data_IF_711582505914
#
_entry.id   IF_711582505914
#
_cell.length_a   1.000
_cell.length_b   1.000
_cell.length_c   1.000
_cell.angle_alpha   90.00
_cell.angle_beta   90.00
_cell.angle_gamma   90.00
#
_symmetry.space_group_name_H-M   'P 1'
#
loop_
_entity.id
_entity.type
_entity.pdbx_description
1 polymer ?
#
# COMPACT_ATOMS: atom_id res chain seq x y z
N UNK A 1 2.67 -62.68 21.37
CA UNK A 1 3.88 -61.19 21.35
C UNK A 1 3.52 -60.75 19.81
N UNK A 2 3.70 -59.72 20.06
CA UNK A 2 3.33 -58.45 19.42
C UNK A 2 2.94 -57.37 19.51
N UNK A 3 3.89 -56.72 19.77
CA UNK A 3 4.08 -54.96 20.00
C UNK A 3 4.32 -54.08 18.98
N UNK A 4 3.06 -52.57 18.82
CA UNK A 4 3.43 -52.21 17.63
C UNK A 4 4.92 -50.94 17.90
N UNK A 5 5.31 -50.68 16.66
CA UNK A 5 6.32 -49.90 16.93
C UNK A 5 6.20 -48.56 16.68
N UNK A 6 7.00 -47.69 17.07
CA UNK A 6 7.05 -46.34 17.69
C UNK A 6 7.48 -45.99 16.54
N UNK A 7 6.72 -44.70 16.19
CA UNK A 7 7.52 -43.63 14.72
C UNK A 7 8.17 -42.31 15.59
N UNK A 8 9.71 -42.64 15.55
CA UNK A 8 10.41 -41.36 16.02
C UNK A 8 10.83 -40.48 15.21
N UNK A 9 9.73 -39.03 15.27
CA UNK A 9 10.39 -38.06 14.38
C UNK A 9 11.59 -37.34 14.85
N UNK A 10 12.61 -37.57 13.82
CA UNK A 10 13.82 -36.91 14.08
C UNK A 10 13.67 -35.40 13.78
N UNK A 11 14.46 -34.62 14.54
CA UNK A 11 14.76 -33.14 14.93
C UNK A 11 15.33 -33.17 13.25
N UNK A 12 14.56 -32.04 12.16
CA UNK A 12 15.26 -31.93 11.32
C UNK A 12 16.00 -30.39 11.20
N UNK A 13 17.30 -30.14 11.33
CA UNK A 13 17.79 -28.76 11.51
C UNK A 13 17.42 -27.74 10.08
N UNK A 14 16.81 -26.31 10.74
CA UNK A 14 16.74 -25.41 10.11
C UNK A 14 17.97 -24.60 9.65
N UNK A 15 17.71 -25.09 8.65
CA UNK A 15 19.52 -24.76 7.41
C UNK A 15 18.92 -23.03 7.59
N UNK A 16 20.38 -22.10 8.00
CA UNK A 16 20.00 -20.77 7.77
C UNK A 16 20.13 -20.12 6.42
N UNK A 17 19.32 -19.36 6.15
CA UNK A 17 19.59 -18.48 4.68
C UNK A 17 20.82 -17.40 4.92
N UNK A 18 21.89 -17.75 4.02
CA UNK A 18 22.95 -16.21 4.04
C UNK A 18 22.22 -15.09 3.48
N UNK A 19 22.29 -14.11 3.87
CA UNK A 19 22.04 -12.97 3.38
C UNK A 19 23.25 -12.19 2.31
N UNK A 20 23.40 -12.62 1.39
CA UNK A 20 24.76 -12.43 0.58
C UNK A 20 24.92 -10.50 0.23
N UNK A 21 25.74 -10.10 1.36
CA UNK A 21 26.23 -8.87 1.36
C UNK A 21 27.18 -8.76 0.07
N UNK A 22 26.23 -8.31 -0.63
CA UNK A 22 27.06 -7.79 -2.10
C UNK A 22 27.62 -6.39 -1.82
N UNK A 23 29.26 -6.31 -1.57
CA UNK A 23 30.32 -5.18 -1.23
C UNK A 23 29.34 -4.00 -2.21
N UNK A 24 29.42 -2.71 -1.73
CA UNK A 24 29.36 -1.52 -2.35
C UNK A 24 30.57 -1.13 -2.83
N UNK A 25 30.70 -0.76 -3.89
CA UNK A 25 32.33 -0.67 -4.15
C UNK A 25 32.35 1.55 -4.12
N UNK A 26 33.42 1.52 -4.06
CA UNK A 26 33.19 3.33 -3.55
C UNK A 26 32.63 4.40 -4.65
N UNK A 27 32.24 5.32 -4.09
CA UNK A 27 31.61 6.72 -4.66
C UNK A 27 32.52 7.34 -5.07
N UNK A 28 33.04 7.01 -6.58
CA UNK A 28 33.92 8.39 -7.21
C UNK A 28 33.11 9.35 -7.40
N UNK A 29 34.11 10.60 -6.60
CA UNK A 29 33.69 11.84 -6.68
C UNK A 29 33.89 12.34 -8.33
N UNK A 30 33.30 12.73 -9.68
CA UNK A 30 33.52 13.65 -10.64
C UNK A 30 32.78 14.40 -10.72
N UNK A 31 33.91 15.94 -10.26
CA UNK A 31 33.27 17.26 -10.64
C UNK A 31 33.38 17.47 -12.08
N UNK A 32 32.40 17.95 -12.28
CA UNK A 32 32.33 18.39 -13.86
C UNK A 32 31.04 19.58 -13.18
N UNK A 33 31.64 20.89 -13.38
CA UNK A 33 30.22 21.76 -13.21
C UNK A 33 29.36 21.97 -14.58
N UNK A 34 28.15 22.31 -14.53
CA UNK A 34 27.74 23.42 -15.10
C UNK A 34 26.45 23.83 -14.39
N UNK A 35 26.58 25.13 -14.31
CA UNK A 35 25.56 25.67 -13.58
C UNK A 35 24.09 25.71 -14.84
N UNK A 36 22.87 25.58 -14.53
CA UNK A 36 21.34 26.35 -15.02
C UNK A 36 20.57 26.20 -14.40
N UNK A 37 20.09 27.46 -14.24
CA UNK A 37 19.08 28.11 -13.47
C UNK A 37 17.72 26.97 -12.82
N UNK A 38 17.00 26.97 -11.84
CA UNK A 38 16.13 26.77 -11.36
C UNK A 38 15.27 27.33 -12.30
N UNK A 39 14.27 26.88 -13.22
CA UNK A 39 12.69 27.11 -13.72
C UNK A 39 11.88 26.88 -12.40
N UNK A 40 11.23 27.28 -12.08
CA UNK A 40 9.83 27.18 -11.05
C UNK A 40 8.98 27.01 -12.53
N UNK A 41 8.80 25.39 -12.55
CA UNK A 41 7.90 25.05 -14.06
C UNK A 41 6.22 24.97 -13.14
N UNK A 42 6.06 26.18 -13.31
CA UNK A 42 4.07 25.98 -13.39
C UNK A 42 3.78 25.02 -14.21
N UNK A 43 2.83 23.70 -13.51
CA UNK A 43 2.58 23.17 -14.26
C UNK A 43 0.74 23.62 -14.86
N UNK A 44 1.03 24.30 -15.59
CA UNK A 44 -0.39 24.42 -16.43
C UNK A 44 -0.96 23.24 -16.96
N UNK A 45 -2.05 22.93 -15.90
CA UNK A 45 -3.41 21.75 -16.48
C UNK A 45 -3.09 21.56 -18.43
N UNK A 46 -2.75 20.63 -19.01
CA UNK A 46 -3.86 20.40 -19.97
C UNK A 46 -4.71 20.58 -20.55
N UNK A 47 -5.11 22.06 -20.91
CA UNK A 47 -6.52 22.10 -21.01
C UNK A 47 -6.71 21.72 -22.44
N UNK A 48 -7.44 20.43 -22.29
CA UNK A 48 -8.24 19.38 -23.26
C UNK A 48 -9.02 20.76 -24.07
N UNK A 49 -8.70 20.47 -26.09
CA UNK A 49 -9.35 21.03 -26.71
C UNK A 49 -10.47 20.14 -26.89
N UNK A 50 -11.51 21.10 -26.55
CA UNK A 50 -12.49 19.76 -27.18
C UNK A 50 -12.48 20.58 -28.64
N UNK A 51 -11.42 19.46 -29.46
CA UNK A 51 -12.20 19.17 -31.44
C UNK A 51 -13.61 19.39 -31.13
N UNK A 52 -14.29 20.18 -31.85
CA UNK A 52 -16.07 20.14 -32.12
C UNK A 52 -16.11 19.79 -33.64
N UNK A 53 -15.46 18.34 -33.63
CA UNK A 53 -16.36 17.38 -35.49
C UNK A 53 -17.77 17.03 -35.44
N UNK A 54 -18.51 17.13 -35.76
CA UNK A 54 -20.26 16.52 -35.87
C UNK A 54 -19.92 15.04 -35.95
N UNK A 55 -20.27 14.38 -34.69
CA UNK A 55 -20.82 13.30 -34.76
C UNK A 55 -20.97 12.82 -33.13
N UNK A 56 -22.45 12.22 -33.09
CA UNK A 56 -23.19 12.34 -31.71
C UNK A 56 -22.43 11.91 -30.71
N UNK A 57 -21.74 12.58 -30.10
CA UNK A 57 -21.27 12.51 -28.95
C UNK A 57 -22.17 11.37 -27.58
N UNK A 58 -21.87 10.18 -27.64
CA UNK A 58 -22.25 9.49 -26.28
C UNK A 58 -21.54 10.15 -25.07
N UNK A 59 -22.85 10.62 -23.98
CA UNK A 59 -22.57 11.17 -22.98
C UNK A 59 -21.94 9.77 -22.11
N UNK A 60 -20.44 10.24 -22.19
CA UNK A 60 -19.80 8.76 -21.53
C UNK A 60 -20.15 9.07 -20.13
N UNK A 61 -20.37 7.94 -18.82
CA UNK A 61 -20.16 9.07 -17.54
C UNK A 61 -19.29 7.42 -17.19
N UNK A 62 -18.24 8.27 -16.45
CA UNK A 62 -16.91 7.80 -15.83
C UNK A 62 -17.34 6.69 -15.00
N UNK A 63 -17.98 6.55 -14.44
CA UNK A 63 -18.38 5.40 -13.40
C UNK A 63 -19.08 4.01 -13.91
N UNK A 64 -19.57 4.21 -15.81
CA UNK A 64 -19.39 3.13 -16.43
C UNK A 64 -18.43 2.43 -16.38
N UNK A 65 -19.02 0.90 -16.89
CA UNK A 65 -18.33 0.00 -16.44
C UNK A 65 -17.69 -0.34 -18.02
N UNK A 66 -16.08 -0.07 -18.13
CA UNK A 66 -15.35 -0.68 -19.24
C UNK A 66 -15.44 -2.07 -19.31
N UNK A 67 -15.01 -2.94 -18.32
CA UNK A 67 -15.20 -4.17 -18.57
C UNK A 67 -14.94 -5.32 -16.84
N UNK A 68 -15.76 -6.36 -17.29
CA UNK A 68 -14.84 -7.21 -15.82
C UNK A 68 -13.88 -7.63 -16.12
N UNK A 69 -13.01 -8.14 -15.14
CA UNK A 69 -11.24 -8.61 -15.57
C UNK A 69 -11.34 -9.88 -14.32
N UNK A 70 -11.19 -10.66 -14.84
CA UNK A 70 -10.54 -11.88 -13.55
C UNK A 70 -9.13 -11.85 -12.96
N UNK A 71 -9.67 -11.68 -11.59
CA UNK A 71 -8.45 -11.30 -10.60
C UNK A 71 -6.95 -12.02 -11.16
N UNK A 72 -6.14 -11.42 -10.85
CA UNK A 72 -4.46 -12.30 -10.98
C UNK A 72 -4.42 -13.08 -9.61
N UNK A 73 -4.95 -12.44 -8.15
CA UNK A 73 -4.48 -13.63 -7.13
C UNK A 73 -5.54 -14.15 -6.71
N UNK A 74 -6.58 -14.55 -7.60
CA UNK A 74 -7.73 -15.53 -7.42
C UNK A 74 -7.41 -16.69 -7.37
N UNK A 75 -7.64 -17.86 -6.56
CA UNK A 75 -7.83 -19.42 -6.63
C UNK A 75 -8.23 -19.37 -8.27
N UNK A 76 -8.42 -20.71 -8.48
CA UNK A 76 -8.79 -21.39 -9.60
C UNK A 76 -10.54 -22.22 -9.06
N UNK A 77 -10.97 -22.54 -7.79
CA UNK A 77 -11.78 -22.22 -6.56
C UNK A 77 -12.72 -21.28 -6.54
N UNK A 78 -12.25 -19.86 -6.86
CA UNK A 78 -12.74 -18.58 -6.00
C UNK A 78 -12.80 -17.32 -7.18
N UNK A 79 -13.27 -17.83 -8.45
CA UNK A 79 -12.34 -16.82 -9.23
C UNK A 79 -13.59 -15.35 -9.26
N UNK A 80 -13.05 -14.65 -8.54
CA UNK A 80 -13.59 -13.31 -8.45
C UNK A 80 -13.44 -12.25 -9.62
N UNK A 81 -14.16 -11.78 -10.05
CA UNK A 81 -14.34 -10.15 -11.39
C UNK A 81 -14.68 -9.27 -10.56
N UNK A 82 -13.11 -8.64 -11.15
CA UNK A 82 -13.20 -7.57 -10.91
C UNK A 82 -13.95 -6.36 -11.90
N UNK A 83 -14.92 -5.34 -11.32
CA UNK A 83 -15.06 -4.17 -12.30
C UNK A 83 -14.37 -3.06 -12.68
N UNK A 84 -14.02 -2.95 -13.96
CA UNK A 84 -13.14 -2.34 -14.42
C UNK A 84 -13.72 -0.86 -14.75
N UNK A 85 -14.25 0.11 -14.74
CA UNK A 85 -14.68 1.18 -14.55
C UNK A 85 -13.85 2.06 -16.03
N UNK A 86 -14.43 3.41 -16.64
CA UNK A 86 -14.14 4.26 -17.56
C UNK A 86 -13.14 4.88 -17.08
N UNK A 87 -13.37 5.53 -15.85
CA UNK A 87 -12.86 6.36 -14.69
C UNK A 87 -10.94 5.76 -14.38
N UNK A 88 -11.24 4.45 -13.83
CA UNK A 88 -9.94 3.47 -13.93
C UNK A 88 -9.06 3.42 -15.28
N UNK A 89 -9.74 3.46 -16.25
CA UNK A 89 -8.92 3.25 -17.30
C UNK A 89 -8.47 5.06 -17.82
N UNK A 90 -9.18 5.62 -17.79
CA UNK A 90 -8.61 7.07 -18.14
C UNK A 90 -7.53 7.34 -17.25
N UNK A 91 -7.52 7.37 -15.94
CA UNK A 91 -6.53 7.23 -14.51
C UNK A 91 -5.43 6.58 -15.41
N UNK A 92 -5.59 5.52 -15.51
CA UNK A 92 -4.22 4.71 -16.31
C UNK A 92 -3.51 5.28 -18.09
N UNK A 93 -4.31 5.98 -18.52
CA UNK A 93 -4.02 6.30 -19.48
C UNK A 93 -3.04 7.64 -19.43
N UNK A 94 -3.63 8.60 -18.47
CA UNK A 94 -3.11 9.58 -18.14
C UNK A 94 -1.98 9.49 -16.91
N UNK A 95 -0.99 10.99 -16.70
CA UNK A 95 -0.33 10.80 -15.23
C UNK A 95 -1.41 10.16 -14.34
N UNK A 96 -0.34 9.75 -13.30
CA UNK A 96 1.19 9.53 -13.09
C UNK A 96 1.78 8.26 -14.19
N UNK A 97 0.55 6.99 -14.04
CA UNK A 97 1.33 5.49 -15.27
C UNK A 97 1.64 5.92 -16.58
N UNK A 98 0.70 7.06 -17.53
CA UNK A 98 0.57 6.78 -18.56
C UNK A 98 0.50 5.84 -19.72
N UNK A 99 -0.05 4.64 -19.33
CA UNK A 99 0.27 3.89 -19.80
C UNK A 99 -0.18 3.65 -21.19
N UNK A 100 0.41 2.52 -22.15
CA UNK A 100 0.26 2.27 -23.46
C UNK A 100 -0.61 1.17 -23.81
N UNK A 101 -1.09 1.17 -24.66
CA UNK A 101 -2.40 0.01 -25.13
C UNK A 101 -2.07 -1.46 -24.67
N UNK A 102 -0.67 -2.27 -24.99
CA UNK A 102 -0.12 -3.14 -24.72
C UNK A 102 -0.84 -3.54 -22.82
N UNK A 103 0.18 -2.63 -22.56
CA UNK A 103 0.16 -2.82 -20.63
C UNK A 103 -1.09 -2.65 -20.33
N UNK A 104 -1.89 -1.45 -20.73
CA UNK A 104 -3.61 -2.11 -20.73
C UNK A 104 -4.30 -2.85 -20.70
N UNK A 105 -3.83 -2.97 -22.09
CA UNK A 105 -4.34 -4.83 -22.66
C UNK A 105 -4.43 -5.82 -21.98
N UNK A 106 -2.43 -5.85 -20.86
CA UNK A 106 -2.11 -7.28 -20.35
C UNK A 106 -2.71 -6.83 -18.94
N UNK A 107 -3.03 -5.22 -18.60
CA UNK A 107 -4.19 -5.49 -17.32
C UNK A 107 -5.27 -6.28 -17.48
N UNK A 108 -6.00 -5.62 -18.50
CA UNK A 108 -7.36 -5.94 -18.84
C UNK A 108 -7.63 -7.82 -18.87
N UNK A 109 -6.64 -8.43 -19.13
CA UNK A 109 -6.73 -9.94 -19.60
C UNK A 109 -7.26 -9.65 -21.28
N UNK A 110 -7.06 -8.73 -22.20
CA UNK A 110 -7.40 -9.00 -23.38
C UNK A 110 -6.16 -9.20 -24.40
N UNK A 111 -5.22 -8.89 -23.93
CA UNK A 111 -3.87 -9.05 -25.10
C UNK A 111 -3.66 -10.32 -25.59
N UNK A 112 -4.64 -11.48 -25.08
CA UNK A 112 -4.65 -12.95 -25.71
C UNK A 112 -5.33 -13.50 -27.03
N UNK A 113 -6.49 -12.51 -26.65
CA UNK A 113 -7.55 -12.89 -27.47
C UNK A 113 -7.25 -12.45 -29.23
N UNK A 114 -7.69 -13.30 -29.86
CA UNK A 114 -7.76 -12.83 -31.20
C UNK A 114 -8.16 -11.15 -31.66
N UNK A 115 -7.27 -10.37 -32.32
CA UNK A 115 -7.93 -8.97 -32.17
C UNK A 115 -8.05 -8.33 -31.23
N UNK A 116 -7.65 -8.68 -29.93
CA UNK A 116 -8.25 -7.99 -28.61
C UNK A 116 -7.56 -6.76 -28.37
N UNK A 117 -6.64 -6.40 -28.99
CA UNK A 117 -5.92 -5.03 -29.20
C UNK A 117 -6.82 -4.48 -29.84
N UNK A 118 -7.11 -4.22 -31.16
CA UNK A 118 -7.67 -4.07 -32.02
C UNK A 118 -9.15 -3.51 -31.58
N UNK A 119 -9.94 -4.39 -30.95
CA UNK A 119 -11.03 -4.27 -30.24
C UNK A 119 -11.18 -3.39 -29.48
N UNK A 120 -9.75 -3.56 -28.63
CA UNK A 120 -9.27 -2.29 -27.33
C UNK A 120 -9.40 -0.83 -27.73
N UNK A 121 -8.90 -0.44 -28.73
CA UNK A 121 -8.12 0.62 -29.16
C UNK A 121 -9.81 1.20 -29.87
N UNK A 122 -10.65 0.73 -30.74
CA UNK A 122 -11.88 0.45 -31.06
C UNK A 122 -12.95 1.34 -29.96
N UNK A 123 -12.90 0.63 -29.24
CA UNK A 123 -13.58 0.59 -27.49
C UNK A 123 -13.25 2.26 -27.02
N UNK A 124 -12.05 2.43 -26.68
CA UNK A 124 -11.05 3.36 -26.29
C UNK A 124 -11.76 4.53 -27.34
N UNK A 125 -11.45 4.65 -28.54
CA UNK A 125 -11.63 5.60 -29.33
C UNK A 125 -13.23 6.32 -29.33
N UNK A 126 -14.47 4.90 -29.37
CA UNK A 126 -15.54 5.24 -29.09
C UNK A 126 -15.84 5.95 -28.11
N UNK A 127 -15.15 6.25 -26.90
CA UNK A 127 -15.16 6.63 -25.49
C UNK A 127 -14.52 7.91 -25.75
N UNK A 128 -13.99 8.47 -26.67
CA UNK A 128 -13.07 9.65 -27.16
C UNK A 128 -12.17 9.58 -26.28
N UNK A 129 -11.11 8.36 -25.97
CA UNK A 129 -9.78 7.82 -25.32
C UNK A 129 -9.19 7.79 -25.88
N UNK A 130 -8.35 8.79 -26.77
CA UNK A 130 -6.99 8.34 -27.70
C UNK A 130 -6.03 8.09 -27.32
N UNK A 131 -5.38 6.91 -27.65
CA UNK A 131 -3.93 6.39 -27.56
C UNK A 131 -2.85 6.49 -28.42
N UNK A 132 -2.41 8.08 -28.42
CA UNK A 132 -1.10 8.15 -29.47
C UNK A 132 -0.14 7.07 -29.47
N UNK A 133 0.04 6.79 -30.76
CA UNK A 133 1.30 5.62 -30.80
C UNK A 133 2.56 6.38 -30.73
N UNK A 134 3.53 5.79 -29.53
CA UNK A 134 4.65 6.12 -29.53
C UNK A 134 4.98 6.84 -28.17
N UNK A 135 3.10 7.16 -27.27
CA UNK A 135 3.60 7.79 -26.03
C UNK A 135 4.07 6.67 -24.93
N UNK A 136 5.23 7.30 -24.47
CA UNK A 136 6.13 6.75 -23.67
C UNK A 136 5.07 6.37 -21.99
N UNK A 137 5.43 6.16 -21.01
CA UNK A 137 5.46 5.40 -19.70
C UNK A 137 6.28 6.33 -18.96
N UNK A 138 5.10 6.88 -17.81
CA UNK A 138 5.67 7.95 -17.26
C UNK A 138 6.30 7.27 -15.52
N UNK A 139 5.39 6.54 -15.07
CA UNK A 139 5.76 5.90 -13.91
C UNK A 139 6.74 4.62 -14.01
N UNK A 140 7.25 3.72 -13.18
CA UNK A 140 7.96 2.41 -13.06
C UNK A 140 6.91 1.23 -13.42
N UNK A 141 6.65 0.25 -13.61
CA UNK A 141 6.38 -1.02 -13.79
C UNK A 141 6.25 -1.69 -12.31
N UNK A 142 5.36 -1.87 -11.41
CA UNK A 142 5.71 -2.43 -10.52
C UNK A 142 4.34 -3.52 -10.25
N UNK A 143 5.06 -5.13 -9.29
CA UNK A 143 3.63 -5.92 -9.41
C UNK A 143 2.02 -5.19 -8.94
N UNK A 144 2.08 -4.39 -7.89
CA UNK A 144 0.71 -3.26 -8.19
C UNK A 144 -0.10 -2.89 -9.73
N UNK A 145 1.10 -2.66 -10.57
CA UNK A 145 0.62 -1.63 -11.81
C UNK A 145 -0.41 -2.82 -12.66
N UNK A 146 0.05 -4.40 -12.30
CA UNK A 146 -0.89 -5.49 -12.77
C UNK A 146 -2.23 -5.62 -12.35
N UNK A 147 -2.55 -5.03 -11.03
CA UNK A 147 -3.99 -4.97 -10.23
C UNK A 147 -4.54 -4.05 -10.93
N UNK A 148 -6.40 -4.38 -11.19
CA UNK A 148 -7.21 -3.43 -11.36
C UNK A 148 -7.61 -3.22 -9.66
N UNK A 149 -8.10 -1.52 -9.69
CA UNK A 149 -8.89 -0.55 -8.31
C UNK A 149 -9.15 -1.87 -7.45
N UNK A 150 -10.24 -2.33 -8.00
CA UNK A 150 -11.05 -3.36 -6.93
C UNK A 150 -10.03 -4.51 -6.30
N UNK A 151 -9.59 -4.78 -7.10
CA UNK A 151 -8.28 -6.15 -6.27
C UNK A 151 -7.47 -5.23 -5.83
N UNK A 152 -6.61 -4.41 -6.25
CA UNK A 152 -6.18 -3.70 -5.12
C UNK A 152 -6.49 -3.90 -3.39
N UNK A 153 -7.74 -3.02 -3.55
CA UNK A 153 -8.08 -2.65 -2.87
C UNK A 153 -9.12 -4.11 -1.85
N UNK A 154 -9.55 -4.91 -2.33
CA UNK A 154 -9.70 -6.04 -1.57
C UNK A 154 -8.39 -6.81 -1.13
N UNK A 155 -7.24 -6.42 -1.71
CA UNK A 155 -5.83 -7.05 -1.12
C UNK A 155 -5.60 -6.60 -0.09
N UNK A 156 -5.69 -4.67 -0.28
CA UNK A 156 -6.17 -3.82 1.29
C UNK A 156 -6.31 -4.14 2.54
N UNK A 157 -7.80 -4.36 2.18
CA UNK A 157 -8.80 -5.18 3.06
C UNK A 157 -8.35 -6.27 3.45
N UNK A 158 -8.16 -7.08 3.05
CA UNK A 158 -7.62 -8.54 3.59
C UNK A 158 -5.95 -9.06 4.37
N UNK A 159 -5.12 -7.78 3.65
CA UNK A 159 -4.26 -7.82 4.38
C UNK A 159 -4.19 -6.98 6.12
N UNK A 160 -5.11 -6.05 5.78
CA UNK A 160 -5.47 -5.49 7.12
C UNK A 160 -6.37 -6.29 8.03
N UNK A 161 -7.03 -7.09 7.67
CA UNK A 161 -7.48 -8.26 8.24
C UNK A 161 -6.39 -9.25 8.73
N UNK A 162 -5.56 -9.50 8.40
CA UNK A 162 -4.54 -10.71 8.44
C UNK A 162 -3.68 -9.79 9.59
N UNK A 163 -3.49 -8.47 9.61
CA UNK A 163 -2.51 -8.07 10.32
C UNK A 163 -3.72 -7.66 11.63
N UNK A 164 -4.33 -8.02 11.81
CA UNK A 164 -5.22 -7.83 12.97
C UNK A 164 -5.61 -8.99 13.86
N UNK A 165 -5.96 -9.79 12.84
CA UNK A 165 -6.22 -11.40 13.21
C UNK A 165 -4.96 -12.55 13.98
N UNK A 166 -4.49 -12.23 13.26
CA UNK A 166 -2.95 -13.11 12.82
C UNK A 166 -1.74 -12.59 13.50
N UNK A 167 -1.69 -11.18 13.31
CA UNK A 167 -0.03 -10.58 14.20
C UNK A 167 -0.01 -10.76 15.50
N UNK A 168 1.24 -11.30 16.10
CA UNK A 168 1.41 -11.60 17.23
C UNK A 168 1.54 -10.23 18.04
N UNK A 169 0.79 -9.49 18.64
CA UNK A 169 0.60 -8.16 18.60
C UNK A 169 1.24 -7.92 20.33
N UNK A 170 0.56 -9.12 20.70
CA UNK A 170 0.58 -9.31 22.29
C UNK A 170 1.95 -9.85 22.68
N UNK A 171 2.44 -10.88 22.04
CA UNK A 171 3.82 -11.36 22.25
C UNK A 171 4.94 -10.51 21.60
N UNK A 172 4.55 -9.48 20.78
CA UNK A 172 6.08 -8.79 20.20
C UNK A 172 6.15 -7.56 21.38
N UNK A 173 4.70 -6.92 21.61
CA UNK A 173 4.74 -5.69 22.38
C UNK A 173 5.54 -6.72 24.45
N UNK A 174 5.03 -7.37 24.63
CA UNK A 174 5.80 -8.74 25.61
C UNK A 174 7.54 -8.69 25.39
N UNK A 175 7.70 -9.48 24.25
CA UNK A 175 8.94 -9.11 24.05
C UNK A 175 9.79 -7.82 23.84
N UNK A 176 9.50 -7.34 23.52
CA UNK A 176 9.82 -5.71 23.55
C UNK A 176 10.02 -4.56 24.55
N UNK A 177 8.96 -4.69 25.57
CA UNK A 177 9.27 -4.70 27.45
C UNK A 177 9.73 -5.15 28.16
N UNK A 178 10.18 -6.11 28.05
CA UNK A 178 10.91 -7.13 28.69
C UNK A 178 13.07 -6.38 28.78
N UNK A 179 13.05 -5.94 27.11
CA UNK A 179 14.41 -5.53 27.40
C UNK A 179 14.45 -4.44 28.06
N UNK A 180 13.55 -3.90 28.65
CA UNK A 180 13.92 -2.77 29.48
C UNK A 180 13.16 -2.76 30.83
N UNK A 181 14.21 -3.58 31.56
CA UNK A 181 13.53 -3.95 33.26
C UNK A 181 14.31 -3.28 34.17
N UNK A 182 15.30 -2.34 34.10
CA UNK A 182 15.38 -1.11 35.00
C UNK A 182 14.56 -0.07 35.26
N UNK A 183 14.57 -0.66 36.64
CA UNK A 183 13.06 0.32 37.50
C UNK A 183 13.13 2.12 37.34
N UNK A 184 14.71 2.52 36.94
CA UNK A 184 15.11 4.15 36.74
C UNK A 184 14.83 4.70 35.54
N UNK A 185 14.59 3.74 34.37
CA UNK A 185 14.46 4.03 33.39
C UNK A 185 12.79 3.57 32.64
N UNK A 186 12.35 3.13 33.52
CA UNK A 186 10.74 2.61 33.13
C UNK A 186 9.83 3.89 32.70
N UNK A 187 10.01 4.56 33.74
CA UNK A 187 9.16 5.64 33.65
C UNK A 187 9.46 6.85 31.94
N UNK A 188 10.70 7.29 31.87
CA UNK A 188 11.11 7.60 30.59
C UNK A 188 10.32 6.42 29.42
N UNK A 189 11.14 5.49 29.64
CA UNK A 189 10.54 4.64 28.50
C UNK A 189 8.82 4.42 28.30
N UNK A 190 8.14 4.61 29.31
CA UNK A 190 6.52 4.57 28.97
C UNK A 190 6.41 5.71 28.13
N UNK A 191 6.77 6.86 29.06
CA UNK A 191 6.64 8.17 27.85
C UNK A 191 7.09 8.78 26.58
N UNK A 192 8.25 7.75 26.13
CA UNK A 192 8.49 7.04 24.62
C UNK A 192 8.02 7.04 23.45
N UNK A 193 7.10 5.12 24.69
CA UNK A 193 5.92 4.63 23.93
C UNK A 193 4.92 5.33 24.10
N UNK A 194 4.31 6.28 24.93
CA UNK A 194 3.28 7.13 24.79
C UNK A 194 3.76 8.22 23.19
N UNK A 195 4.18 8.90 23.29
CA UNK A 195 5.03 9.86 22.38
C UNK A 195 4.82 9.16 20.99
N UNK A 196 5.66 8.01 20.90
CA UNK A 196 5.43 7.36 19.79
C UNK A 196 3.98 7.21 19.36
N UNK A 197 3.01 6.54 20.35
CA UNK A 197 1.94 6.29 19.56
C UNK A 197 1.15 7.32 19.01
N UNK A 198 1.49 8.46 19.75
CA UNK A 198 0.86 9.83 19.70
C UNK A 198 1.02 10.04 17.84
N UNK A 199 2.85 10.08 18.04
CA UNK A 199 3.18 10.24 16.33
C UNK A 199 2.25 9.54 15.38
N UNK A 200 2.51 8.43 15.63
CA UNK A 200 1.80 7.09 14.68
C UNK A 200 0.25 7.43 14.91
N UNK A 201 -0.33 7.75 15.33
CA UNK A 201 -1.72 8.29 15.29
C UNK A 201 -1.98 9.68 14.39
N UNK A 202 -1.26 10.85 14.69
CA UNK A 202 -0.88 11.84 13.61
C UNK A 202 -1.45 11.20 12.26
N UNK A 203 -0.17 10.99 12.48
CA UNK A 203 0.24 10.65 11.07
C UNK A 203 -0.93 9.21 10.13
N UNK A 204 -1.66 8.58 10.81
CA UNK A 204 -2.60 7.56 10.56
C UNK A 204 -4.27 8.72 10.32
N UNK A 205 -4.47 9.85 11.45
CA UNK A 205 -5.43 10.57 10.92
C UNK A 205 -4.80 11.73 9.82
N UNK A 206 -3.92 11.93 9.36
CA UNK A 206 -3.61 12.71 8.42
C UNK A 206 -4.20 11.76 7.35
N UNK A 207 -3.49 10.41 7.07
CA UNK A 207 -3.71 9.48 6.11
C UNK A 207 -5.03 9.16 5.77
N UNK A 208 -6.02 8.90 6.98
CA UNK A 208 -7.61 8.95 6.58
C UNK A 208 -8.66 10.16 6.38
N UNK A 209 -7.50 11.52 6.08
CA UNK A 209 -8.28 12.22 5.46
C UNK A 209 -8.18 12.44 3.77
N UNK A 210 -7.17 11.56 3.36
CA UNK A 210 -7.12 10.98 1.78
C UNK A 210 -8.46 10.96 1.20
N UNK A 211 -8.46 12.38 -0.12
CA UNK A 211 -9.52 11.93 -0.64
C UNK A 211 -9.14 11.87 -2.29
N UNK A 212 -8.06 11.05 -2.49
CA UNK A 212 -7.82 10.67 -3.76
C UNK A 212 -9.12 9.53 -4.41
N UNK A 213 -9.08 10.19 -5.93
CA UNK A 213 -10.06 10.13 -6.48
C UNK A 213 -10.23 8.59 -6.89
N UNK A 214 -10.24 7.60 -6.39
CA UNK A 214 -10.36 5.88 -7.03
C UNK A 214 -11.80 6.09 -6.94
N UNK A 215 -11.99 4.33 -7.53
CA UNK A 215 -13.41 3.92 -8.05
C UNK A 215 -13.81 5.12 -8.76
N UNK A 216 -15.28 4.70 -8.37
CA UNK A 216 -15.89 5.81 -8.63
C UNK A 216 -16.51 7.04 -8.13
N UNK A 217 -15.83 6.92 -7.23
CA UNK A 217 -15.38 8.83 -6.23
C UNK A 217 -14.96 9.54 -6.65
N UNK A 218 -15.59 10.52 -6.48
CA UNK A 218 -14.62 12.09 -6.74
C UNK A 218 -14.85 12.92 -4.99
N UNK A 219 -14.47 12.62 -4.28
CA UNK A 219 -14.41 13.75 -2.90
C UNK A 219 -13.92 14.98 -2.94
N UNK A 220 -14.67 16.12 -2.53
CA UNK A 220 -14.29 17.10 -2.42
C UNK A 220 -12.82 16.79 -1.65
N UNK A 221 -11.38 17.71 -2.25
CA UNK A 221 -9.90 17.72 -0.94
C UNK A 221 -10.62 18.46 0.11
N UNK A 222 -9.89 17.44 1.45
CA UNK A 222 -10.15 18.66 2.47
C UNK A 222 -8.83 18.73 3.17
N UNK A 223 -7.51 18.06 2.64
CA UNK A 223 -6.46 18.88 3.06
C UNK A 223 -5.71 19.76 2.14
N UNK A 224 -4.85 20.11 2.35
CA UNK A 224 -4.16 21.61 1.40
C UNK A 224 -3.50 20.54 0.04
N UNK A 225 -3.71 21.43 -0.56
CA UNK A 225 -3.59 20.59 -2.13
C UNK A 225 -2.57 20.27 -2.42
N UNK A 226 -1.29 20.67 -1.85
CA UNK A 226 0.30 20.47 -2.34
C UNK A 226 0.23 18.43 -1.20
N UNK A 227 -0.10 18.69 -0.19
CA UNK A 227 -0.04 17.48 0.44
C UNK A 227 -1.32 16.35 -0.05
N UNK A 228 -1.91 17.01 -0.59
CA UNK A 228 -3.20 16.11 -1.44
C UNK A 228 -2.85 15.30 -2.65
N UNK A 229 -2.36 16.35 -3.53
CA UNK A 229 -1.73 15.82 -4.49
C UNK A 229 0.15 14.89 -4.40
N UNK A 230 0.09 14.70 -3.22
CA UNK A 230 1.00 13.50 -3.14
C UNK A 230 0.56 12.23 -2.62
N UNK A 231 -0.52 12.68 -1.83
CA UNK A 231 -1.18 11.64 -1.45
C UNK A 231 -2.11 10.70 -2.64
N UNK A 232 -2.92 11.72 -3.38
CA UNK A 232 -3.13 11.43 -4.98
C UNK A 232 -2.16 10.59 -5.95
N UNK A 233 -0.89 11.12 -5.88
CA UNK A 233 0.19 10.62 -6.67
C UNK A 233 0.28 8.95 -6.28
N UNK A 234 0.38 8.71 -5.03
CA UNK A 234 0.45 7.78 -4.33
C UNK A 234 -0.86 6.35 -4.33
N UNK A 235 -1.59 7.06 -4.43
CA UNK A 235 -2.89 6.52 -4.33
C UNK A 235 -3.23 5.62 -5.89
N UNK A 236 -2.96 6.57 -6.83
CA UNK A 236 -2.72 6.09 -8.50
C UNK A 236 -1.75 5.21 -8.55
N UNK A 237 -0.75 5.48 -7.88
CA UNK A 237 0.75 4.57 -8.61
C UNK A 237 0.31 2.79 -8.15
N UNK A 238 -0.66 3.07 -6.46
CA UNK A 238 -1.21 2.05 -6.09
C UNK A 238 -2.46 1.23 -6.13
N UNK A 239 -2.85 1.76 -7.23
CA UNK A 239 -4.45 1.51 -6.78
C UNK A 239 -5.15 1.77 -6.49
N UNK A 240 -5.20 2.04 -4.89
CA UNK A 240 -5.96 2.68 -3.58
C UNK A 240 -5.79 1.23 -2.89
N UNK A 241 -4.31 0.06 -3.06
CA UNK A 241 -3.54 -0.63 -1.99
C UNK A 241 -2.92 0.45 -0.83
N UNK A 242 -2.34 1.33 -1.24
CA UNK A 242 -0.91 1.98 -0.38
C UNK A 242 -1.12 2.47 1.02
N UNK A 243 -2.78 3.28 1.21
CA UNK A 243 -2.77 4.49 2.18
C UNK A 243 -3.49 3.27 2.71
N UNK A 244 -4.44 2.45 2.71
CA UNK A 244 -5.16 1.31 4.06
C UNK A 244 -4.03 0.58 4.14
N UNK A 245 -2.73 0.19 3.54
CA UNK A 245 -1.84 -0.94 4.20
C UNK A 245 -0.81 -0.25 5.12
N UNK A 246 -0.56 1.05 4.55
CA UNK A 246 -0.08 1.83 5.43
C UNK A 246 -0.83 1.93 6.91
N UNK A 247 -1.84 2.27 6.46
CA UNK A 247 -3.17 2.39 8.07
C UNK A 247 -2.84 1.21 8.36
N UNK A 248 -2.93 0.16 8.14
CA UNK A 248 -3.12 -1.32 8.34
C UNK A 248 -1.68 -1.47 9.33
N UNK A 249 -1.17 -0.95 9.07
CA UNK A 249 0.41 -1.64 9.51
C UNK A 249 0.50 -0.54 10.79
N UNK A 250 0.14 0.54 10.63
CA UNK A 250 0.31 1.35 12.11
C UNK A 250 -0.70 1.19 12.97
N UNK A 251 -1.92 0.63 12.69
CA UNK A 251 -2.46 0.01 13.54
C UNK A 251 -1.76 -0.87 14.44
N UNK A 252 -1.35 -2.15 13.80
CA UNK A 252 -0.57 -3.02 13.80
C UNK A 252 0.10 -2.77 15.18
N UNK A 253 0.70 -1.63 14.66
CA UNK A 253 1.97 -1.12 15.30
C UNK A 253 1.42 -0.40 16.95
N UNK A 254 0.61 0.52 16.73
CA UNK A 254 -0.14 0.76 17.78
C UNK A 254 -0.76 0.14 18.78
N UNK A 255 -1.03 -1.38 17.99
CA UNK A 255 -1.53 -2.37 19.28
C UNK A 255 -0.23 -2.58 20.13
N UNK A 256 0.98 -3.05 19.30
CA UNK A 256 2.01 -3.31 19.74
C UNK A 256 2.18 -2.80 20.99
N UNK A 257 2.25 -1.39 20.72
CA UNK A 257 2.66 -0.33 21.50
C UNK A 257 1.70 -0.35 22.41
N UNK A 258 0.42 -0.39 22.65
CA UNK A 258 -0.48 -0.78 23.82
C UNK A 258 0.30 -1.89 25.14
N UNK A 259 0.17 -2.89 24.19
CA UNK A 259 0.92 -4.26 24.67
C UNK A 259 2.05 -4.00 25.66
N UNK A 260 2.74 -3.62 24.73
CA UNK A 260 4.47 -2.78 25.76
C UNK A 260 4.01 -2.15 27.01
N UNK A 261 2.97 -1.07 26.85
CA UNK A 261 2.65 -0.41 28.07
C UNK A 261 1.85 -1.14 29.14
N UNK A 262 1.16 -2.12 28.41
CA UNK A 262 0.33 -2.78 29.52
C UNK A 262 1.16 -3.49 30.31
N UNK A 263 2.22 -4.23 29.60
CA UNK A 263 3.55 -5.07 30.41
C UNK A 263 4.33 -4.02 31.19
N UNK A 264 4.88 -2.73 30.97
CA UNK A 264 5.48 -2.06 31.71
C UNK A 264 4.45 -1.61 33.43
N UNK A 265 3.19 -1.57 32.81
CA UNK A 265 2.53 -1.31 34.05
C UNK A 265 2.27 -2.12 35.04
N UNK A 266 1.95 -3.27 34.56
CA UNK A 266 2.16 -4.12 35.73
C UNK A 266 3.47 -4.75 36.46
N UNK A 267 4.41 -4.80 35.84
CA UNK A 267 5.90 -4.86 36.36
C UNK A 267 6.27 -3.71 36.91
N UNK A 268 5.27 -2.42 36.85
CA UNK A 268 5.80 -1.07 38.05
C UNK A 268 5.38 -1.91 39.41
N UNK A 269 4.05 -2.55 39.23
CA UNK A 269 2.77 -2.44 40.43
C UNK A 269 3.92 -3.72 41.23
N UNK A 270 3.84 -4.84 40.72
CA UNK A 270 4.84 -6.13 41.35
C UNK A 270 5.75 -6.25 42.74
N UNK A 271 6.41 -4.59 41.93
CA UNK A 271 7.71 -4.25 42.98
C UNK A 271 7.03 -3.71 44.23
N UNK A 272 5.86 -3.01 44.51
CA UNK A 272 5.56 -2.32 45.60
C UNK A 272 4.84 -3.19 46.74
N UNK A 273 4.35 -4.21 46.22
CA UNK A 273 3.61 -5.04 47.04
C UNK A 273 4.79 -5.80 48.06
N UNK A 274 6.20 -5.70 47.44
CA UNK A 274 6.91 -6.68 48.54
C UNK A 274 7.95 -6.23 49.37
N UNK A 275 7.47 -4.81 50.21
CA UNK A 275 8.45 -3.95 51.04
C UNK A 275 7.54 -3.68 51.84
N UNK A 276 6.31 -4.19 52.78
CA UNK A 276 4.88 -3.83 53.47
C UNK A 276 5.09 -4.91 54.45
N UNK A 277 5.98 -5.91 55.00
CA UNK A 277 6.15 -6.98 55.72
C UNK A 277 6.91 -7.58 55.90
N UNK A 278 7.56 -6.44 56.84
CA UNK A 278 9.41 -6.72 57.89
C UNK A 278 9.10 -5.62 58.71
N UNK A 279 8.58 -5.76 60.05
CA UNK A 279 8.45 -4.61 60.47
C UNK A 279 7.24 -4.57 61.48
N UNK A 280 7.65 -5.92 62.57
CA UNK A 280 7.00 -4.85 63.92
C UNK A 280 7.72 -6.21 64.86
N UNK A 281 8.45 -6.28 65.70
CA UNK A 281 9.21 -6.85 66.60
C UNK A 281 7.97 -7.17 67.67
#
# INVERSE_FOLDING_TARGET
MGNPEGFSLQRGDIQSYPWNHRERGPWRHHRGGEQRESACLTFSLPRWRTTALQGGTCVVNPTDLFCSVPGRLSLLSSTSKYKVTIAEVKRRLSPPECLNASLLGGILRRAKSKNGGRCLREKLDRLGLNLPAGRRKAANVTLLTSLVEGEALHLARDFGYTCETEFPTKAVGEHLARQHSEPKEQAARKKMVLATKQICKEFQDLLSQDRSPLGSSRPTPILDLDIQRHLTHFSLITHGFGTPAICAALSTFQTVLSEMLNYLEKHTMGKNTGNAGLGSD
#
